data_IF_477830095047
#
_entry.id   IF_477830095047
#
_cell.length_a   1.000
_cell.length_b   1.000
_cell.length_c   1.000
_cell.angle_alpha   90.00
_cell.angle_beta   90.00
_cell.angle_gamma   90.00
#
_symmetry.space_group_name_H-M   'P 1'
#
loop_
_entity.id
_entity.type
_entity.pdbx_description
1 polymer ?
#
# COMPACT_ATOMS: atom_id res chain seq x y z
N UNK A 1 -13.24 -14.26 2.20
CA UNK A 1 -11.64 -13.93 2.86
C UNK A 1 -11.79 -13.25 4.26
N UNK A 2 -10.97 -13.87 5.07
CA UNK A 2 -11.70 -12.84 6.60
C UNK A 2 -10.76 -11.75 6.61
N UNK A 3 -11.28 -10.22 6.48
CA UNK A 3 -10.75 -9.21 6.22
C UNK A 3 -11.05 -8.49 8.03
N UNK A 4 -10.39 -7.89 7.98
CA UNK A 4 -10.42 -6.83 9.53
C UNK A 4 -9.86 -5.41 9.69
N UNK A 5 -10.36 -4.92 10.42
CA UNK A 5 -9.58 -3.68 11.30
C UNK A 5 -9.22 -3.90 12.69
N UNK A 6 -7.60 -3.90 12.84
CA UNK A 6 -7.50 -4.60 14.19
C UNK A 6 -6.70 -2.99 14.71
N UNK A 7 -6.50 -3.24 15.83
CA UNK A 7 -5.74 -2.11 17.27
C UNK A 7 -4.46 -3.07 16.99
N UNK A 8 -3.27 -2.53 16.51
CA UNK A 8 -1.63 -2.76 16.79
C UNK A 8 -1.57 -2.89 18.53
N UNK A 9 -2.32 -2.65 20.02
CA UNK A 9 -1.85 -2.12 20.83
C UNK A 9 -2.81 -2.63 22.02
N UNK A 10 -3.80 -3.41 21.10
CA UNK A 10 -4.76 -4.05 22.21
C UNK A 10 -5.92 -4.79 21.02
N UNK A 11 -6.93 -5.66 22.13
CA UNK A 11 -6.92 -6.87 21.23
C UNK A 11 -8.75 -6.40 20.41
N UNK A 12 -8.93 -5.18 20.28
CA UNK A 12 -9.79 -4.58 19.53
C UNK A 12 -9.96 -4.96 18.21
N UNK A 13 -10.52 -5.71 17.31
CA UNK A 13 -10.77 -6.25 15.71
C UNK A 13 -12.57 -5.34 15.65
N UNK A 14 -12.52 -5.65 14.49
CA UNK A 14 -13.73 -5.55 13.71
C UNK A 14 -13.79 -5.18 12.14
N UNK A 15 -14.79 -6.09 11.49
CA UNK A 15 -14.78 -6.01 10.39
C UNK A 15 -14.49 -4.58 9.71
N UNK A 16 -14.30 -4.60 8.41
CA UNK A 16 -13.85 -3.07 7.66
C UNK A 16 -14.69 -2.49 7.40
N UNK A 17 -14.89 -0.97 7.52
CA UNK A 17 -15.85 0.07 7.72
C UNK A 17 -15.31 1.62 7.20
N UNK A 18 -16.36 2.10 6.84
CA UNK A 18 -15.50 3.96 6.25
C UNK A 18 -15.25 4.93 7.23
N UNK A 19 -15.57 4.26 8.64
CA UNK A 19 -16.26 4.83 9.59
C UNK A 19 -14.65 5.15 10.58
N UNK A 20 -14.84 5.57 11.51
CA UNK A 20 -12.86 6.72 11.75
C UNK A 20 -12.07 5.28 12.16
N UNK A 21 -10.95 5.31 11.41
CA UNK A 21 -9.85 4.47 11.51
C UNK A 21 -9.32 4.48 12.61
N UNK A 22 -10.13 4.64 14.00
CA UNK A 22 -9.29 5.23 15.25
C UNK A 22 -10.21 3.77 16.20
N UNK A 23 -9.28 3.47 16.88
CA UNK A 23 -9.53 2.10 17.94
C UNK A 23 -10.16 2.75 19.19
N UNK A 24 -11.30 2.55 19.44
CA UNK A 24 -12.05 3.25 20.01
C UNK A 24 -11.66 2.92 21.84
N UNK A 25 -11.00 1.87 21.96
CA UNK A 25 -10.49 2.26 23.27
C UNK A 25 -8.87 2.60 23.78
N UNK A 26 -8.61 2.53 22.36
CA UNK A 26 -6.95 3.34 22.96
C UNK A 26 -6.69 4.36 21.46
N UNK A 27 -7.51 5.02 20.64
CA UNK A 27 -7.49 5.88 19.79
C UNK A 27 -6.44 6.05 18.73
N UNK A 28 -5.28 4.90 18.77
CA UNK A 28 -4.76 4.29 17.53
C UNK A 28 -5.33 4.40 16.23
N UNK A 29 -4.65 4.43 15.21
CA UNK A 29 -5.15 3.90 13.77
C UNK A 29 -5.20 2.53 13.83
N UNK A 30 -6.25 1.47 12.86
CA UNK A 30 -5.89 0.67 13.15
C UNK A 30 -5.81 0.26 11.54
N UNK A 31 -5.19 -0.90 11.54
CA UNK A 31 -4.48 -1.69 10.50
C UNK A 31 -5.62 -2.73 9.77
N UNK A 32 -5.32 -2.64 8.64
CA UNK A 32 -6.30 -3.42 7.60
C UNK A 32 -5.56 -5.15 7.64
N UNK A 33 -6.21 -5.54 8.03
CA UNK A 33 -5.76 -6.82 7.68
C UNK A 33 -6.16 -7.94 7.06
N UNK A 34 -6.35 -8.77 6.21
CA UNK A 34 -6.24 -9.72 5.08
C UNK A 34 -5.45 -10.81 5.03
N UNK A 35 -5.65 -12.25 4.51
CA UNK A 35 -5.04 -13.01 3.88
C UNK A 35 -4.39 -12.50 2.81
N UNK A 36 -2.96 -12.38 2.46
CA UNK A 36 -2.41 -12.10 0.89
C UNK A 36 -2.80 -13.08 0.04
N UNK A 37 -2.72 -13.24 -0.95
CA UNK A 37 -2.27 -13.50 -2.15
C UNK A 37 -1.04 -14.07 -2.14
N UNK A 38 -0.56 -15.30 -3.01
CA UNK A 38 0.43 -15.77 -3.67
C UNK A 38 0.59 -15.42 -5.03
N UNK A 39 1.15 -13.75 -5.15
CA UNK A 39 1.43 -13.25 -6.42
C UNK A 39 2.38 -13.03 -6.62
N UNK A 40 3.27 -13.17 -8.07
CA UNK A 40 4.82 -12.84 -8.73
C UNK A 40 4.19 -11.00 -8.98
N UNK A 41 5.83 -10.74 -9.37
CA UNK A 41 5.68 -9.58 -9.82
C UNK A 41 5.26 -9.79 -11.76
N UNK A 42 5.39 -11.07 -11.95
CA UNK A 42 4.82 -11.53 -13.56
C UNK A 42 2.88 -11.76 -13.59
N UNK A 43 2.83 -11.59 -12.42
CA UNK A 43 0.96 -12.21 -12.56
C UNK A 43 0.63 -10.67 -12.27
N UNK A 44 1.21 -9.52 -12.24
CA UNK A 44 0.76 -8.50 -11.68
C UNK A 44 -0.03 -7.61 -13.43
N UNK A 45 -0.78 -7.42 -13.38
CA UNK A 45 -1.57 -7.33 -14.77
C UNK A 45 -2.57 -5.53 -14.27
N UNK A 46 -2.59 -4.70 -15.37
CA UNK A 46 -2.82 -3.47 -15.57
C UNK A 46 -2.17 -2.22 -15.26
N UNK A 47 -2.95 -1.04 -14.60
CA UNK A 47 -1.65 0.55 -14.51
C UNK A 47 -2.03 0.75 -13.61
N UNK A 48 -1.12 1.65 -13.05
CA UNK A 48 -0.96 2.67 -11.88
C UNK A 48 -0.78 1.68 -10.30
N UNK A 49 -1.88 2.34 -9.62
CA UNK A 49 -1.79 1.44 -8.47
C UNK A 49 -2.98 0.25 -8.25
N UNK A 50 -3.68 -0.33 -9.15
CA UNK A 50 -4.86 -0.96 -9.35
C UNK A 50 -4.07 -2.25 -9.88
N UNK A 51 -2.81 -2.31 -10.80
CA UNK A 51 -2.04 -3.36 -11.02
C UNK A 51 -1.70 -4.13 -9.99
N UNK A 52 -1.99 -3.52 -8.46
CA UNK A 52 -1.77 -4.54 -7.52
C UNK A 52 -3.01 -5.09 -6.47
N UNK A 53 -3.96 -4.73 -7.58
CA UNK A 53 -5.66 -5.10 -7.14
C UNK A 53 -5.41 -6.48 -6.05
N UNK A 54 -4.57 -7.59 -6.83
CA UNK A 54 -4.57 -8.84 -5.76
C UNK A 54 -4.16 -8.53 -4.07
N UNK A 55 -3.85 -7.19 -3.86
CA UNK A 55 -3.21 -6.93 -2.65
C UNK A 55 -3.99 -5.82 -1.78
N UNK A 56 -4.45 -5.09 -2.79
CA UNK A 56 -5.61 -3.89 -2.37
C UNK A 56 -7.09 -4.65 -1.16
N UNK A 57 -8.25 -3.51 -0.74
CA UNK A 57 -9.15 -3.99 -0.89
C UNK A 57 -10.33 -4.47 -1.81
N UNK A 58 -10.81 -5.19 -2.12
CA UNK A 58 -12.04 -5.11 -2.62
C UNK A 58 -12.97 -4.39 -3.22
N UNK A 59 -12.66 -3.19 -4.39
CA UNK A 59 -13.40 -2.37 -4.29
C UNK A 59 -13.21 -2.20 -6.20
N UNK A 60 -14.30 -1.22 -6.85
CA UNK A 60 -14.35 -1.39 -8.12
C UNK A 60 -12.97 0.26 -8.58
N UNK A 61 -12.52 -0.20 -9.52
CA UNK A 61 -11.51 0.64 -9.57
C UNK A 61 -11.54 2.01 -10.15
N UNK A 62 -11.35 3.00 -9.50
CA UNK A 62 -11.54 4.63 -10.03
C UNK A 62 -10.48 4.79 -10.03
N UNK A 63 -9.44 5.45 -11.51
CA UNK A 63 -8.05 5.73 -11.66
C UNK A 63 -8.49 7.19 -12.38
N UNK A 64 -7.26 8.56 -12.26
CA UNK A 64 -6.94 9.69 -12.95
C UNK A 64 -5.46 8.97 -13.56
N UNK A 65 -4.83 7.58 -13.57
CA UNK A 65 -3.60 7.48 -14.27
C UNK A 65 -2.46 7.72 -13.22
N UNK A 66 -2.65 7.29 -11.84
CA UNK A 66 -1.58 7.79 -10.90
C UNK A 66 -1.15 6.20 -10.36
N UNK A 67 0.01 6.58 -10.05
CA UNK A 67 1.26 5.20 -9.70
C UNK A 67 2.24 5.74 -10.98
N UNK A 68 2.86 3.90 -10.94
CA UNK A 68 3.90 3.70 -12.22
C UNK A 68 4.74 5.28 -12.31
N UNK A 69 4.66 6.04 -11.34
CA UNK A 69 6.11 7.32 -11.75
C UNK A 69 7.17 6.79 -11.63
N UNK A 70 7.74 7.87 -12.50
CA UNK A 70 9.64 7.09 -12.61
C UNK A 70 10.09 6.83 -11.43
N UNK A 71 11.27 5.94 -11.81
CA UNK A 71 12.81 6.00 -10.54
C UNK A 71 13.68 6.70 -11.76
N UNK A 72 14.16 7.86 -11.30
CA UNK A 72 15.20 8.69 -11.82
C UNK A 72 16.86 8.60 -11.26
N UNK A 73 17.57 8.02 -12.28
CA UNK A 73 19.00 7.84 -11.77
C UNK A 73 19.50 9.41 -11.25
N UNK A 74 20.68 9.45 -10.35
CA UNK A 74 21.12 10.40 -9.96
C UNK A 74 22.37 10.76 -10.80
N UNK A 75 22.01 11.73 -11.80
CA UNK A 75 23.66 12.03 -12.27
C UNK A 75 25.19 12.69 -11.13
N UNK A 76 24.71 13.17 -10.27
CA UNK A 76 26.14 13.60 -9.59
C UNK A 76 25.59 13.46 -8.28
N UNK A 77 24.45 13.32 -7.62
CA UNK A 77 25.04 12.99 -5.67
C UNK A 77 24.86 11.45 -5.99
N UNK A 78 24.91 10.64 -6.58
CA UNK A 78 24.99 9.16 -6.64
C UNK A 78 26.69 9.01 -6.57
N UNK A 79 26.97 9.41 -7.16
CA UNK A 79 28.65 9.05 -8.11
C UNK A 79 29.19 10.34 -7.04
N UNK A 80 29.33 11.22 -6.54
CA UNK A 80 29.55 11.82 -4.73
C UNK A 80 29.72 11.44 -3.55
N UNK A 81 28.57 10.60 -3.72
CA UNK A 81 28.25 9.67 -2.48
C UNK A 81 28.63 8.06 -2.74
N UNK A 82 29.19 7.75 -3.77
CA UNK A 82 29.92 6.44 -4.27
C UNK A 82 29.04 5.39 -4.05
N UNK A 83 27.41 5.79 -4.29
CA UNK A 83 26.06 5.07 -4.10
C UNK A 83 25.26 5.09 -5.38
N UNK A 84 24.77 4.16 -5.72
CA UNK A 84 23.84 3.68 -6.92
C UNK A 84 22.63 4.97 -5.92
N UNK A 85 22.37 6.27 -6.78
CA UNK A 85 20.83 6.69 -6.27
C UNK A 85 19.69 7.00 -7.02
N UNK A 86 19.11 6.33 -7.07
CA UNK A 86 17.79 6.70 -7.82
C UNK A 86 16.67 7.54 -6.68
N UNK A 87 16.14 8.51 -7.91
CA UNK A 87 14.78 9.51 -6.76
C UNK A 87 13.42 8.49 -7.34
N UNK A 88 12.63 8.75 -6.60
CA UNK A 88 11.20 8.14 -6.68
C UNK A 88 10.66 9.79 -6.93
N UNK A 89 10.14 10.29 -7.92
CA UNK A 89 9.61 11.28 -8.16
C UNK A 89 7.38 11.01 -8.10
N UNK A 90 7.22 11.05 -6.94
CA UNK A 90 5.97 10.04 -6.52
C UNK A 90 4.73 11.70 -7.07
#
# INVERSE_FOLDING_TARGET
MKEELFCPFCDFARAPTFEPLRCPRCGVPLEYRRELPEVGPGDLQGRGVWRYGPFLPPAEPVSLGEGATPLIESRRIGERLGVRLLFKLE
#
